data_IF_117419938050
#
_entry.id   IF_117419938050
#
_cell.length_a   1.000
_cell.length_b   1.000
_cell.length_c   1.000
_cell.angle_alpha   90.00
_cell.angle_beta   90.00
_cell.angle_gamma   90.00
#
_symmetry.space_group_name_H-M   'P 1'
#
loop_
_entity.id
_entity.type
_entity.pdbx_description
1 polymer ?
#
# COMPACT_ATOMS: atom_id res chain seq x y z
N UNK A 1 -37.29 -23.30 5.78
CA UNK A 1 -35.75 -24.08 5.75
C UNK A 1 -35.10 -22.74 4.94
N UNK A 2 -33.97 -22.10 5.50
CA UNK A 2 -33.85 -20.53 4.72
C UNK A 2 -32.63 -21.02 3.87
N UNK A 3 -32.66 -20.47 2.65
CA UNK A 3 -31.76 -21.05 1.75
C UNK A 3 -30.41 -20.00 1.88
N UNK A 4 -29.56 -20.46 2.97
CA UNK A 4 -28.00 -19.78 2.75
C UNK A 4 -27.47 -19.86 0.93
N UNK A 5 -27.65 -17.97 0.89
CA UNK A 5 -26.57 -18.05 -0.09
C UNK A 5 -25.31 -18.45 0.06
N UNK A 6 -24.69 -19.05 -0.95
CA UNK A 6 -23.37 -19.24 -1.18
C UNK A 6 -23.02 -17.73 -1.19
N UNK A 7 -22.02 -17.85 -0.87
CA UNK A 7 -21.10 -16.41 -0.68
C UNK A 7 -19.96 -17.23 -1.38
N UNK A 8 -19.99 -16.40 -2.59
CA UNK A 8 -19.01 -16.72 -3.81
C UNK A 8 -17.59 -16.65 -3.22
N UNK A 9 -16.91 -17.59 -3.31
CA UNK A 9 -15.53 -17.48 -3.23
C UNK A 9 -14.44 -16.87 -4.06
N UNK A 10 -14.34 -15.14 -3.98
CA UNK A 10 -13.66 -14.38 -4.64
C UNK A 10 -11.68 -14.96 -4.60
N UNK A 11 -11.22 -15.95 -5.00
CA UNK A 11 -10.26 -16.12 -5.49
C UNK A 11 -9.63 -15.05 -5.99
N UNK A 12 -8.33 -14.65 -4.65
CA UNK A 12 -7.66 -13.23 -5.01
C UNK A 12 -7.04 -13.44 -6.59
N UNK A 13 -7.02 -12.54 -7.51
CA UNK A 13 -6.75 -12.66 -8.79
C UNK A 13 -5.51 -12.28 -8.97
N UNK A 14 -4.76 -13.54 -8.38
CA UNK A 14 -2.84 -13.47 -8.53
C UNK A 14 -2.20 -12.95 -9.67
N UNK A 15 -3.07 -13.04 -11.00
CA UNK A 15 -2.32 -12.21 -12.32
C UNK A 15 -2.67 -10.72 -11.83
N UNK A 16 -3.82 -10.38 -11.33
CA UNK A 16 -4.27 -8.92 -11.30
C UNK A 16 -3.46 -8.18 -9.75
N UNK A 17 -2.86 -9.06 -8.92
CA UNK A 17 -1.91 -8.88 -7.78
C UNK A 17 -0.35 -9.10 -8.66
N UNK A 18 0.02 -9.47 -8.97
CA UNK A 18 1.15 -9.18 -10.09
C UNK A 18 1.15 -8.17 -11.30
N UNK A 19 0.37 -7.89 -11.55
CA UNK A 19 0.08 -6.45 -12.78
C UNK A 19 0.17 -5.77 -11.77
N UNK A 20 -0.18 -5.40 -10.49
CA UNK A 20 -0.41 -4.48 -9.27
C UNK A 20 0.97 -4.12 -8.79
N UNK A 21 1.71 -4.90 -8.49
CA UNK A 21 2.94 -5.11 -7.91
C UNK A 21 3.84 -4.48 -9.05
N UNK A 22 3.96 -4.85 -10.67
CA UNK A 22 4.26 -4.43 -11.28
C UNK A 22 4.60 -2.87 -11.79
N UNK A 23 2.93 -2.26 -11.01
CA UNK A 23 2.82 -0.54 -11.52
C UNK A 23 3.09 0.07 -10.39
N UNK A 24 2.99 -0.71 -9.69
CA UNK A 24 4.08 -0.31 -7.93
C UNK A 24 5.26 0.26 -8.22
N UNK A 25 5.66 -0.63 -8.91
CA UNK A 25 7.61 -0.67 -9.37
C UNK A 25 7.48 -0.09 -10.27
N UNK A 26 7.08 -0.09 -11.45
CA UNK A 26 6.97 0.76 -12.76
C UNK A 26 6.75 2.36 -12.21
N UNK A 27 5.97 3.02 -11.08
CA UNK A 27 5.76 4.46 -10.87
C UNK A 27 6.77 4.65 -9.95
N UNK A 28 7.08 3.72 -9.27
CA UNK A 28 8.26 4.55 -8.10
C UNK A 28 9.50 4.19 -8.31
N UNK A 29 9.87 3.69 -9.25
CA UNK A 29 11.38 3.12 -10.12
C UNK A 29 12.36 1.60 -8.93
N UNK A 30 11.33 1.46 -7.92
CA UNK A 30 11.98 0.39 -6.91
C UNK A 30 11.17 -0.31 -6.97
N UNK A 31 11.91 -1.66 -7.00
CA UNK A 31 11.77 -3.00 -7.16
C UNK A 31 11.12 -3.29 -5.49
N UNK A 32 10.26 -4.29 -5.32
CA UNK A 32 9.41 -4.98 -3.90
C UNK A 32 10.80 -6.06 -4.14
N UNK A 33 11.62 -6.41 -2.53
CA UNK A 33 12.56 -6.97 -1.93
C UNK A 33 11.75 -8.25 -2.18
N UNK A 34 12.38 -9.48 -2.55
CA UNK A 34 11.98 -10.69 -2.47
C UNK A 34 11.39 -11.15 -1.44
N UNK A 35 12.05 -10.95 -0.15
CA UNK A 35 10.89 -11.35 1.15
C UNK A 35 9.89 -10.71 1.28
N UNK A 36 9.54 -9.33 0.94
CA UNK A 36 8.63 -8.97 0.63
C UNK A 36 7.52 -9.59 -0.26
N UNK A 37 7.88 -10.33 -1.54
CA UNK A 37 6.84 -10.64 -2.45
C UNK A 37 6.51 -12.15 -1.86
N UNK A 38 7.76 -12.93 -1.23
CA UNK A 38 7.26 -13.97 -0.47
C UNK A 38 5.93 -14.19 0.55
N UNK A 39 6.40 -12.63 1.54
CA UNK A 39 5.08 -12.79 2.44
C UNK A 39 4.04 -12.32 2.46
N UNK A 40 3.72 -11.43 1.60
CA UNK A 40 2.59 -11.22 0.21
C UNK A 40 2.01 -12.42 -0.22
N UNK A 41 2.93 -13.00 -0.65
CA UNK A 41 2.19 -14.42 -1.68
C UNK A 41 1.49 -15.23 -0.60
N UNK A 42 2.22 -15.39 0.49
CA UNK A 42 1.79 -15.87 2.24
C UNK A 42 0.19 -15.39 2.80
N UNK A 43 0.44 -14.27 3.33
CA UNK A 43 -0.68 -13.69 2.96
C UNK A 43 -2.27 -13.37 2.33
N UNK A 44 -1.71 -13.16 0.79
CA UNK A 44 -2.76 -13.61 0.31
C UNK A 44 -3.14 -14.77 -0.14
N UNK A 45 -2.85 -15.90 0.28
CA UNK A 45 -3.17 -17.82 0.26
C UNK A 45 -3.81 -17.68 1.52
N UNK A 46 -3.46 -17.05 2.69
CA UNK A 46 -3.85 -17.31 4.37
C UNK A 46 -4.83 -16.36 4.58
N UNK A 47 -4.94 -15.62 4.10
CA UNK A 47 -6.22 -14.23 4.55
C UNK A 47 -6.86 -13.77 3.30
N UNK A 48 -7.99 -13.93 3.38
CA UNK A 48 -8.79 -12.84 2.47
C UNK A 48 -9.11 -11.62 3.37
N UNK A 49 -8.75 -10.72 2.39
CA UNK A 49 -8.92 -9.14 2.21
C UNK A 49 -10.46 -8.70 2.54
N UNK A 50 -10.64 -8.31 3.09
CA UNK A 50 -12.06 -7.28 2.76
C UNK A 50 -12.58 -5.96 3.22
N UNK A 51 -13.33 -5.09 2.06
CA UNK A 51 -13.47 -3.61 2.73
C UNK A 51 -13.36 -3.75 4.04
N UNK A 52 -13.01 -2.71 5.13
CA UNK A 52 -13.68 -2.45 6.26
C UNK A 52 -14.61 -0.97 6.37
N UNK A 53 -15.12 -1.46 6.90
CA UNK A 53 -16.28 -0.05 7.40
C UNK A 53 -15.45 1.29 7.32
N UNK A 54 -15.95 2.66 7.23
CA UNK A 54 -15.35 3.99 7.82
C UNK A 54 -14.38 4.14 9.03
N UNK A 55 -15.56 3.29 9.65
CA UNK A 55 -14.80 3.18 11.24
C UNK A 55 -13.69 2.63 11.84
N UNK A 56 -13.68 1.23 10.88
CA UNK A 56 -12.77 0.23 10.99
C UNK A 56 -11.42 0.98 10.27
N UNK A 57 -11.59 1.41 9.08
CA UNK A 57 -10.26 2.03 8.47
C UNK A 57 -9.71 3.10 9.13
N UNK A 58 -10.43 4.09 10.08
CA UNK A 58 -10.06 4.91 10.98
C UNK A 58 -9.00 4.48 11.76
N UNK A 59 -9.56 3.51 12.53
CA UNK A 59 -9.11 2.55 13.85
C UNK A 59 -7.90 2.12 13.33
N UNK A 60 -7.87 1.10 12.49
CA UNK A 60 -6.49 0.69 11.47
C UNK A 60 -5.59 2.14 10.99
N UNK A 61 -5.83 2.97 10.16
CA UNK A 61 -5.28 3.92 9.21
C UNK A 61 -4.38 4.53 10.99
N UNK A 62 -5.02 4.57 12.20
CA UNK A 62 -4.42 5.30 13.58
C UNK A 62 -3.71 4.19 13.93
N UNK A 63 -3.96 3.04 14.08
CA UNK A 63 -2.51 2.06 14.13
C UNK A 63 -1.66 2.49 13.57
N UNK A 64 -1.42 2.48 11.88
CA UNK A 64 -0.53 2.46 11.37
C UNK A 64 0.17 3.73 11.49
N UNK A 65 -0.76 4.82 11.87
CA UNK A 65 0.58 6.10 11.91
C UNK A 65 1.45 6.25 13.37
N UNK A 66 1.05 5.06 14.54
CA UNK A 66 1.93 4.77 15.52
C UNK A 66 3.04 4.19 15.23
N UNK A 67 3.22 3.31 14.35
CA UNK A 67 4.22 2.27 13.91
C UNK A 67 4.87 3.08 12.46
N UNK A 68 4.50 3.46 11.69
CA UNK A 68 5.18 4.22 10.30
C UNK A 68 6.40 3.78 10.07
N UNK A 69 6.82 4.77 11.27
CA UNK A 69 8.13 5.29 11.62
C UNK A 69 9.45 3.73 11.68
N UNK A 70 9.00 2.94 12.84
CA UNK A 70 8.89 1.58 12.89
C UNK A 70 9.31 0.89 11.82
N UNK A 71 8.18 0.56 11.10
CA UNK A 71 8.11 -0.03 10.02
C UNK A 71 8.88 0.05 8.44
N UNK A 72 9.20 1.41 8.09
CA UNK A 72 9.94 2.26 7.83
C UNK A 72 11.51 1.76 7.66
N UNK A 73 11.85 2.04 9.10
CA UNK A 73 13.09 1.09 9.84
C UNK A 73 13.65 -0.03 9.50
N UNK A 74 12.62 -0.49 9.84
CA UNK A 74 12.41 -2.65 9.71
C UNK A 74 12.56 -2.60 7.84
N UNK A 75 11.75 -1.80 6.91
CA UNK A 75 12.15 -2.02 5.45
C UNK A 75 13.52 -2.14 5.26
N UNK A 76 14.07 -0.67 5.76
CA UNK A 76 15.34 -0.26 5.42
C UNK A 76 16.62 -1.59 6.06
N UNK A 77 16.09 -2.11 7.16
CA UNK A 77 17.16 -3.40 7.82
C UNK A 77 17.05 -5.05 6.73
N UNK A 78 15.60 -5.18 6.79
CA UNK A 78 15.09 -6.15 6.08
C UNK A 78 15.15 -6.19 4.77
N UNK A 79 15.47 -5.44 4.04
CA UNK A 79 15.60 -5.02 2.51
C UNK A 79 17.26 -4.65 2.08
N UNK A 80 17.51 -4.32 3.28
CA UNK A 80 19.23 -3.73 3.04
C UNK A 80 19.10 -2.16 2.15
N UNK A 81 17.99 -1.68 1.85
CA UNK A 81 17.98 -0.37 0.64
C UNK A 81 17.38 0.58 2.04
N UNK A 82 18.09 1.96 1.63
CA UNK A 82 17.73 3.37 2.18
C UNK A 82 16.20 3.69 1.64
N UNK A 83 15.43 4.00 2.71
CA UNK A 83 13.72 4.73 2.92
C UNK A 83 14.22 5.93 1.94
N UNK A 84 13.24 6.09 0.49
CA UNK A 84 13.58 7.41 -0.16
C UNK A 84 13.37 8.47 0.44
N UNK A 85 13.80 9.55 0.38
CA UNK A 85 13.57 11.24 1.25
C UNK A 85 13.06 12.24 0.11
N UNK A 86 12.68 13.36 0.49
CA UNK A 86 12.35 14.56 -0.14
C UNK A 86 14.00 15.51 -0.27
N UNK A 87 13.88 15.58 -1.87
CA UNK A 87 15.37 16.54 -1.11
C UNK A 87 15.47 17.82 -1.77
N UNK A 88 13.41 18.09 -1.82
CA UNK A 88 13.60 19.43 -1.97
C UNK A 88 11.68 18.96 -1.77
N UNK A 89 11.34 20.97 -1.27
CA UNK A 89 10.13 21.05 -0.87
C UNK A 89 9.17 20.40 -2.17
N UNK A 90 8.03 19.54 -1.85
CA UNK A 90 6.93 20.08 -2.63
C UNK A 90 5.85 20.79 -2.31
N UNK A 91 5.56 21.69 -2.94
CA UNK A 91 4.39 22.13 -2.72
C UNK A 91 2.91 21.77 -2.76
N UNK A 92 1.54 22.12 -2.31
CA UNK A 92 0.40 21.93 -3.06
C UNK A 92 -0.12 23.53 -3.76
N UNK A 93 -1.54 22.58 -4.15
CA UNK A 93 -1.99 23.75 -5.38
C UNK A 93 -2.30 25.37 -4.95
N UNK A 94 -2.29 25.37 -3.77
CA UNK A 94 -2.21 27.03 -3.09
C UNK A 94 -0.99 26.80 -2.46
N UNK A 95 0.61 26.67 -3.13
CA UNK A 95 1.83 27.04 -3.08
C UNK A 95 2.47 27.03 -1.35
N UNK A 96 1.18 25.63 -0.60
CA UNK A 96 1.79 25.29 0.99
C UNK A 96 2.79 24.46 1.02
N UNK A 97 3.97 24.46 1.38
CA UNK A 97 4.54 22.63 1.74
C UNK A 97 3.71 22.07 2.11
N UNK A 98 3.95 20.86 1.08
CA UNK A 98 3.37 19.82 1.45
C UNK A 98 3.85 18.56 1.86
N UNK A 99 5.16 18.78 1.40
CA UNK A 99 5.95 17.34 1.56
C UNK A 99 7.45 18.64 1.96
N UNK A 100 8.51 18.49 3.23
CA UNK A 100 9.48 19.00 3.76
C UNK A 100 10.96 18.33 3.02
N UNK A 101 11.86 18.81 3.20
CA UNK A 101 13.61 18.18 2.16
C UNK A 101 13.46 17.53 3.71
N UNK A 102 13.97 16.21 3.27
CA UNK A 102 14.59 15.07 4.49
C UNK A 102 13.19 14.16 5.22
N UNK A 103 12.20 14.75 4.55
CA UNK A 103 11.05 14.05 4.94
C UNK A 103 10.41 12.57 4.02
N UNK A 104 10.33 11.23 4.82
CA UNK A 104 10.56 10.25 3.98
C UNK A 104 9.39 10.04 2.90
N UNK A 105 9.29 9.75 1.88
CA UNK A 105 8.65 9.43 0.87
C UNK A 105 7.64 8.58 1.65
N UNK A 106 6.49 8.93 1.04
CA UNK A 106 5.09 7.83 1.86
C UNK A 106 4.48 6.69 1.93
N UNK A 107 4.27 6.03 2.83
CA UNK A 107 4.40 4.45 2.60
C UNK A 107 3.17 3.72 2.67
N UNK A 108 3.41 3.55 1.24
CA UNK A 108 2.29 2.55 0.37
C UNK A 108 1.83 1.64 1.18
N UNK A 109 0.60 1.35 1.34
CA UNK A 109 0.46 -0.28 1.71
C UNK A 109 0.11 -1.10 -0.01
N UNK A 110 0.84 -2.09 0.09
CA UNK A 110 0.49 -2.83 -0.82
C UNK A 110 -0.49 -3.56 -0.96
N UNK A 111 -0.76 -4.22 0.03
CA UNK A 111 -2.40 -4.72 0.56
C UNK A 111 -3.23 -3.67 1.32
N UNK A 112 -3.55 -2.82 0.48
CA UNK A 112 -4.35 -1.42 0.94
C UNK A 112 -4.95 -0.97 2.23
N UNK A 113 -4.53 -0.48 3.00
CA UNK A 113 -4.79 -0.22 4.61
C UNK A 113 -6.73 -0.18 5.08
N UNK A 114 -7.31 0.04 3.79
CA UNK A 114 -8.95 -0.11 3.76
C UNK A 114 -9.14 -1.11 3.69
N UNK A 115 -8.64 -2.20 3.45
CA UNK A 115 -9.05 -3.76 3.22
C UNK A 115 -8.36 -4.41 4.46
N UNK A 116 -7.69 -3.60 5.61
CA UNK A 116 -7.80 -4.84 6.17
C UNK A 116 -5.91 -5.01 6.18
N UNK A 117 -5.21 -4.56 5.14
CA UNK A 117 -3.52 -5.04 5.37
C UNK A 117 -2.94 -4.79 6.14
N UNK A 118 -1.99 -5.40 6.51
CA UNK A 118 -1.72 -5.57 7.86
C UNK A 118 -0.43 -4.32 7.87
N UNK A 119 0.05 -3.73 9.22
CA UNK A 119 1.24 -2.93 9.62
C UNK A 119 2.55 -3.67 9.26
N UNK A 120 2.81 -4.20 8.36
CA UNK A 120 4.52 -4.84 8.25
C UNK A 120 5.10 -4.34 7.91
N UNK A 121 6.35 -4.59 7.64
CA UNK A 121 7.78 -3.62 6.80
C UNK A 121 7.47 -4.21 5.72
N UNK A 122 6.91 -6.06 5.63
CA UNK A 122 6.59 -6.23 4.36
C UNK A 122 5.52 -5.79 2.98
N UNK A 123 4.72 -4.94 3.76
CA UNK A 123 3.61 -4.90 3.13
C UNK A 123 3.18 -3.16 2.65
N UNK A 124 4.65 -2.30 3.04
CA UNK A 124 5.11 -0.94 2.91
C UNK A 124 5.61 -1.27 1.65
N UNK A 125 5.67 0.57 1.21
CA UNK A 125 6.56 0.15 -0.11
C UNK A 125 6.24 2.12 -0.27
N UNK A 126 7.91 3.13 -0.68
CA UNK A 126 7.64 3.91 -0.74
C UNK A 126 7.62 4.67 -1.98
N UNK A 127 6.41 5.36 -2.02
CA UNK A 127 5.96 6.63 -2.60
C UNK A 127 6.16 7.62 -2.73
N UNK A 128 6.58 8.64 -4.08
CA UNK A 128 6.29 10.23 -3.67
C UNK A 128 5.32 10.44 -3.85
N UNK A 129 5.36 11.31 -3.31
CA UNK A 129 3.58 12.56 -3.31
C UNK A 129 3.95 13.69 -4.35
N UNK A 130 2.99 13.65 -5.40
CA UNK A 130 1.77 13.30 -5.35
C UNK A 130 2.09 11.71 -6.58
N UNK A 131 2.30 11.89 -7.15
CA UNK A 131 2.89 11.69 -8.93
C UNK A 131 2.60 10.06 -8.86
N UNK A 132 3.89 9.41 -7.69
CA UNK A 132 3.52 7.83 -7.72
C UNK A 132 2.38 7.76 -6.83
N UNK A 133 2.07 8.13 -5.39
CA UNK A 133 1.28 7.69 -4.92
C UNK A 133 0.06 7.95 -5.33
N UNK A 134 -0.66 9.22 -4.98
CA UNK A 134 -1.62 9.30 -5.19
C UNK A 134 -2.29 9.77 -6.65
N UNK A 135 -1.68 10.27 -7.50
CA UNK A 135 -1.58 10.36 -8.60
C UNK A 135 -1.99 9.20 -9.51
N UNK A 136 -0.61 8.15 -9.44
CA UNK A 136 0.20 7.31 -9.74
C UNK A 136 -0.75 5.78 -9.33
N UNK A 137 -0.09 5.19 -8.51
CA UNK A 137 -0.51 4.11 -8.01
C UNK A 137 -2.07 3.93 -7.60
N UNK A 138 -2.93 5.25 -7.09
CA UNK A 138 -3.88 5.14 -6.61
C UNK A 138 -4.59 6.14 -7.78
N UNK A 139 -4.29 6.32 -8.71
CA UNK A 139 -5.34 6.93 -10.26
C UNK A 139 -5.85 6.39 -11.13
N UNK A 140 -6.95 6.90 -11.14
CA UNK A 140 -7.76 6.49 -12.04
C UNK A 140 -7.54 5.41 -13.08
N UNK A 141 -8.24 4.15 -13.35
CA UNK A 141 -7.68 3.41 -14.24
C UNK A 141 -6.73 2.68 -14.13
N UNK A 142 -5.64 2.67 -12.63
CA UNK A 142 -4.24 2.26 -11.98
C UNK A 142 -4.89 0.12 -12.07
N UNK A 143 -4.37 -0.47 -11.90
CA UNK A 143 -4.71 -2.42 -11.45
C UNK A 143 -4.73 -1.88 -9.71
N UNK A 144 -4.61 -0.93 -9.03
CA UNK A 144 -5.20 -0.70 -7.61
C UNK A 144 -6.85 -0.72 -7.78
N UNK A 145 -6.91 -0.06 -8.36
CA UNK A 145 -8.80 0.23 -8.63
C UNK A 145 -9.40 -0.80 -8.97
N UNK A 146 -9.04 -1.84 -9.68
CA UNK A 146 -9.29 -3.14 -9.92
C UNK A 146 -9.63 -3.99 -8.72
N UNK A 147 -8.09 -4.08 -8.19
CA UNK A 147 -7.60 -5.04 -6.85
C UNK A 147 -8.38 -4.68 -5.53
N UNK A 148 -8.33 -3.16 -5.87
CA UNK A 148 -8.93 -2.48 -4.20
C UNK A 148 -10.03 -1.24 -4.54
N UNK A 149 -11.22 -2.08 -4.97
CA UNK A 149 -11.99 -0.99 -5.22
C UNK A 149 -13.01 -0.10 -3.91
N UNK A 150 -12.86 1.23 -4.45
CA UNK A 150 -13.06 2.48 -3.64
C UNK A 150 -14.63 2.68 -3.74
N UNK A 151 -14.96 2.38 -4.17
CA UNK A 151 -16.83 2.48 -3.59
C UNK A 151 -17.37 0.71 -3.69
#
# INVERSE_FOLDING_TARGET
MTNRGVKGTVKIDYDLAKVYIRDVESRTGLKLHKNQIEQLKAALREHKYEKMTPLETLKHRNKFNSVKNKLISEWEEKTGQTWPRYTEEVYDKKGRVARDIGQPYDAHHIIENNFGGPHEWWNIHPAKFPDEHQAGIHGKGSPSNKLFPRR
#
